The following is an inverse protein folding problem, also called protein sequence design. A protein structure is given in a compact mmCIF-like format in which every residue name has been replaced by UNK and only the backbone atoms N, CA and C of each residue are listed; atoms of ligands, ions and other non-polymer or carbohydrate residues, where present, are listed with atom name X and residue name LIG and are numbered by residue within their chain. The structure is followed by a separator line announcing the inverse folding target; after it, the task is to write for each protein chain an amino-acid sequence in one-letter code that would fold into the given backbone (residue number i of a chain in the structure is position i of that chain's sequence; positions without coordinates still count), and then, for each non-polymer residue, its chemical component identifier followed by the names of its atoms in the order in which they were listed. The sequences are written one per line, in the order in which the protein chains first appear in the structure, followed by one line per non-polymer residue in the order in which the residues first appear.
data_IF_010082331254
#
_entry.id   IF_010082331254
#
_cell.length_a   1.000
_cell.length_b   1.000
_cell.length_c   1.000
_cell.angle_alpha   90.00
_cell.angle_beta   90.00
_cell.angle_gamma   90.00
#
_symmetry.space_group_name_H-M   'P 1'
#
loop_
_entity.id
_entity.type
_entity.pdbx_description
1 polymer ?
#
# COMPACT_ATOMS: atom_id res chain seq x y z
N UNK A 1 2.45 9.51 -1.63
CA UNK A 1 2.65 10.38 -3.13
C UNK A 1 1.73 11.27 -3.61
N UNK A 2 1.63 12.42 -3.40
CA UNK A 2 0.52 13.80 -3.93
C UNK A 2 0.89 13.67 -5.49
N UNK A 3 0.03 13.51 -6.23
CA UNK A 3 0.05 13.30 -7.96
C UNK A 3 1.42 14.01 -8.21
N UNK A 4 1.88 15.18 -8.05
CA UNK A 4 2.62 16.48 -8.11
C UNK A 4 4.06 15.92 -7.98
N UNK A 5 4.14 14.84 -7.32
CA UNK A 5 5.96 14.16 -7.05
C UNK A 5 6.07 12.90 -7.81
N UNK A 6 4.92 12.28 -8.21
CA UNK A 6 5.11 10.99 -9.47
C UNK A 6 5.29 11.76 -10.71
N UNK A 7 5.19 13.27 -11.43
CA UNK A 7 5.48 13.91 -12.54
C UNK A 7 6.46 14.36 -12.44
N UNK A 8 7.17 14.58 -11.83
CA UNK A 8 8.46 15.35 -11.21
C UNK A 8 9.73 13.94 -12.11
N UNK A 9 8.68 12.89 -11.22
CA UNK A 9 10.25 11.66 -11.77
C UNK A 9 10.09 11.43 -13.09
N UNK A 10 8.41 11.08 -13.66
CA UNK A 10 8.49 10.90 -15.11
C UNK A 10 9.16 11.76 -16.09
N UNK A 11 8.79 12.75 -15.60
CA UNK A 11 9.77 14.07 -16.48
C UNK A 11 11.27 13.92 -16.56
N UNK A 12 11.90 13.76 -15.14
CA UNK A 12 13.57 13.08 -15.38
C UNK A 12 13.76 11.35 -16.22
N UNK A 13 12.98 11.26 -16.05
CA UNK A 13 13.42 9.29 -16.63
C UNK A 13 12.82 9.73 -17.82
N UNK A 14 11.95 10.51 -18.39
CA UNK A 14 11.74 11.01 -20.03
C UNK A 14 13.24 11.62 -20.31
N UNK A 15 13.60 12.57 -19.79
CA UNK A 15 14.90 13.39 -20.17
C UNK A 15 16.19 12.31 -20.37
N UNK A 16 16.44 11.43 -19.50
CA UNK A 16 17.41 10.29 -19.10
C UNK A 16 17.00 9.73 -20.19
N UNK A 17 16.11 9.08 -20.85
CA UNK A 17 15.59 8.23 -22.26
C UNK A 17 15.85 8.96 -23.01
N UNK A 18 15.89 10.27 -23.63
CA UNK A 18 16.02 10.96 -24.70
C UNK A 18 17.63 11.12 -24.87
N UNK A 19 18.10 11.76 -24.27
CA UNK A 19 19.50 12.27 -23.72
C UNK A 19 20.90 10.63 -23.93
N UNK A 20 19.96 9.80 -23.41
CA UNK A 20 20.82 8.66 -23.85
C UNK A 20 21.15 8.00 -24.93
N UNK A 21 20.04 8.22 -25.76
CA UNK A 21 19.71 7.95 -26.75
C UNK A 21 20.67 9.31 -27.78
N UNK A 22 20.75 10.41 -27.43
CA UNK A 22 21.47 10.99 -28.50
C UNK A 22 23.44 10.93 -27.96
N UNK A 23 23.28 10.19 -26.79
CA UNK A 23 24.75 9.89 -26.32
C UNK A 23 25.10 8.88 -27.22
N UNK A 24 24.11 7.43 -27.56
CA UNK A 24 24.52 6.75 -27.83
C UNK A 24 24.84 6.97 -29.31
N UNK A 25 24.07 7.93 -30.40
CA UNK A 25 23.94 8.46 -31.81
C UNK A 25 25.60 8.97 -31.99
N UNK A 26 26.27 9.46 -31.21
CA UNK A 26 26.96 10.36 -31.26
C UNK A 26 28.20 9.48 -30.96
N UNK A 27 28.38 8.48 -29.96
CA UNK A 27 29.51 7.78 -29.72
C UNK A 27 28.94 6.38 -31.14
N UNK A 28 28.07 6.28 -31.39
CA UNK A 28 28.18 5.58 -32.89
C UNK A 28 28.63 6.18 -34.09
N UNK A 29 28.04 7.72 -34.21
CA UNK A 29 29.17 8.07 -35.63
C UNK A 29 30.40 8.54 -35.48
N UNK A 30 31.04 8.13 -34.44
CA UNK A 30 32.80 8.23 -33.92
C UNK A 30 32.94 6.54 -34.14
N UNK A 31 32.11 5.68 -34.05
CA UNK A 31 32.45 4.59 -34.07
C UNK A 31 33.12 3.99 -35.42
N UNK A 32 32.52 4.79 -36.58
CA UNK A 32 33.62 4.54 -38.06
C UNK A 32 34.98 4.73 -38.23
N UNK A 33 35.44 5.74 -37.54
CA UNK A 33 36.41 6.59 -37.79
C UNK A 33 37.78 6.18 -36.67
N UNK A 34 38.36 4.58 -36.80
CA UNK A 34 39.20 4.20 -35.66
C UNK A 34 40.06 2.94 -36.30
N UNK A 35 40.80 2.34 -36.46
CA UNK A 35 42.01 1.54 -36.94
C UNK A 35 42.22 0.90 -36.08
N UNK A 36 42.24 1.42 -34.76
CA UNK A 36 43.26 1.79 -33.44
C UNK A 36 42.95 2.06 -32.24
N UNK A 37 42.51 1.48 -31.33
CA UNK A 37 42.14 1.20 -29.48
C UNK A 37 41.16 2.84 -29.50
N UNK A 38 40.23 2.02 -28.75
CA UNK A 38 39.13 2.58 -27.68
C UNK A 38 38.46 1.85 -26.96
N UNK A 39 39.01 1.05 -26.37
CA UNK A 39 38.34 0.53 -24.94
C UNK A 39 36.97 1.08 -24.02
N UNK A 40 37.43 2.18 -23.80
CA UNK A 40 36.46 3.35 -23.06
C UNK A 40 35.49 3.60 -23.93
N UNK A 41 35.69 4.02 -25.26
CA UNK A 41 33.99 4.43 -26.48
C UNK A 41 33.02 3.02 -26.00
N UNK A 42 34.04 1.54 -26.43
CA UNK A 42 33.33 0.88 -26.27
C UNK A 42 32.18 0.57 -25.33
N UNK A 43 33.20 0.58 -24.33
CA UNK A 43 32.46 0.71 -22.90
C UNK A 43 31.50 1.50 -22.19
N UNK A 44 31.23 3.08 -22.55
CA UNK A 44 30.91 3.83 -22.43
C UNK A 44 29.25 4.20 -23.21
N UNK A 45 29.76 3.41 -24.86
CA UNK A 45 28.42 3.19 -25.68
C UNK A 45 27.77 1.89 -25.22
N UNK A 46 28.28 0.79 -24.56
CA UNK A 46 27.52 -0.26 -23.44
C UNK A 46 27.03 0.57 -22.60
N UNK A 47 27.47 1.30 -21.83
CA UNK A 47 26.93 1.62 -20.11
C UNK A 47 25.82 2.77 -20.72
N UNK A 48 25.98 3.41 -21.42
CA UNK A 48 24.71 4.19 -22.16
C UNK A 48 23.27 3.25 -22.69
N UNK A 49 23.99 1.95 -23.54
CA UNK A 49 22.70 1.36 -23.87
C UNK A 49 21.89 1.08 -23.12
N UNK A 50 22.76 0.39 -22.22
CA UNK A 50 21.69 -0.20 -20.91
C UNK A 50 21.49 0.93 -20.04
N UNK A 51 21.50 2.10 -19.90
CA UNK A 51 20.88 3.05 -19.23
C UNK A 51 19.80 3.08 -19.98
N UNK A 52 19.99 3.58 -21.23
CA UNK A 52 18.49 3.90 -22.09
C UNK A 52 17.21 3.15 -22.11
N UNK A 53 18.38 1.75 -21.83
CA UNK A 53 17.09 0.56 -22.15
C UNK A 53 16.36 0.21 -20.91
N UNK A 54 17.13 -0.27 -19.48
CA UNK A 54 16.26 0.25 -18.57
C UNK A 54 15.72 1.66 -18.10
N UNK A 55 15.98 2.85 -18.55
CA UNK A 55 15.58 4.22 -18.06
C UNK A 55 14.20 3.82 -19.44
N UNK A 56 14.11 3.26 -20.12
CA UNK A 56 12.90 2.98 -21.16
C UNK A 56 11.93 1.99 -20.67
N UNK A 57 12.50 0.98 -20.12
CA UNK A 57 11.28 0.11 -19.11
C UNK A 57 11.00 0.51 -17.85
N UNK A 58 11.47 2.03 -17.40
CA UNK A 58 10.92 2.63 -16.10
C UNK A 58 10.07 3.47 -16.80
N UNK A 59 9.96 3.95 -17.64
CA UNK A 59 9.02 5.14 -18.65
C UNK A 59 7.93 4.03 -18.62
N UNK A 60 7.61 2.82 -19.85
CA UNK A 60 6.89 2.24 -19.73
C UNK A 60 6.02 1.29 -18.41
N UNK A 61 6.74 1.03 -17.50
CA UNK A 61 6.38 0.56 -15.91
C UNK A 61 5.56 2.38 -15.40
N UNK A 62 6.10 3.56 -15.78
CA UNK A 62 5.48 4.74 -14.94
C UNK A 62 4.24 5.34 -15.86
N UNK A 63 4.38 5.08 -16.62
CA UNK A 63 3.12 5.42 -18.06
C UNK A 63 1.87 4.66 -17.97
N UNK A 64 2.23 2.74 -17.48
CA UNK A 64 1.53 2.05 -17.49
C UNK A 64 0.13 2.47 -16.24
N UNK A 65 -0.97 1.43 -16.98
CA UNK A 65 -2.04 1.47 -15.76
C UNK A 65 -1.86 1.59 -14.25
N UNK A 66 -0.96 0.84 -14.10
CA UNK A 66 -0.47 0.65 -12.53
C UNK A 66 0.98 1.32 -12.34
N UNK A 67 1.29 2.50 -13.37
CA UNK A 67 2.55 3.10 -12.48
C UNK A 67 2.30 4.02 -11.17
N UNK A 68 0.90 4.46 -10.85
CA UNK A 68 0.52 5.18 -9.45
C UNK A 68 0.80 4.44 -8.37
N UNK A 69 0.99 2.56 -9.00
CA UNK A 69 1.12 1.77 -7.61
C UNK A 69 2.71 1.64 -7.20
N UNK A 70 3.40 2.15 -8.18
CA UNK A 70 5.30 2.16 -7.76
C UNK A 70 4.99 3.66 -7.18
N UNK A 71 5.73 3.21 -5.81
CA UNK A 71 5.93 4.62 -4.49
C UNK A 71 7.82 4.87 -5.28
N UNK A 72 7.90 5.20 -6.57
CA UNK A 72 8.55 5.99 -7.03
C UNK A 72 9.66 6.88 -6.31
N UNK A 73 10.56 6.77 -4.86
CA UNK A 73 11.40 7.21 -4.47
C UNK A 73 11.93 8.42 -4.41
N UNK A 74 11.87 9.48 -3.78
CA UNK A 74 12.69 10.16 -3.96
C UNK A 74 14.31 10.53 -3.75
N UNK A 75 14.70 8.88 -3.44
CA UNK A 75 15.61 8.51 -4.62
C UNK A 75 15.57 8.58 -6.25
N UNK A 76 14.83 7.84 -6.07
CA UNK A 76 14.52 7.47 -8.13
C UNK A 76 14.73 9.00 -8.59
N UNK A 77 13.74 10.00 -8.19
CA UNK A 77 13.84 11.54 -8.22
C UNK A 77 15.14 12.14 -8.42
N UNK A 78 15.96 11.78 -7.34
CA UNK A 78 17.67 12.47 -7.08
C UNK A 78 18.70 12.20 -7.99
N UNK A 79 18.37 10.06 -8.27
CA UNK A 79 18.99 9.49 -9.24
C UNK A 79 19.07 10.05 -10.63
N UNK A 80 17.67 10.34 -10.79
CA UNK A 80 17.32 10.62 -12.68
C UNK A 80 17.95 12.02 -12.78
N UNK A 81 17.35 12.97 -11.97
CA UNK A 81 17.88 14.41 -11.98
C UNK A 81 19.37 14.05 -12.34
N UNK A 82 19.84 13.52 -11.30
CA UNK A 82 21.49 13.84 -11.26
C UNK A 82 21.89 12.87 -12.53
N UNK A 83 21.36 12.11 -13.22
CA UNK A 83 21.61 11.66 -14.77
C UNK A 83 21.89 12.16 -15.51
N UNK A 84 20.51 13.29 -15.49
CA UNK A 84 20.11 13.69 -17.00
C UNK A 84 21.00 14.99 -16.57
N UNK A 85 21.58 15.69 -15.47
CA UNK A 85 22.84 16.74 -15.23
C UNK A 85 23.67 16.31 -16.28
N UNK A 86 24.39 15.10 -15.91
CA UNK A 86 25.83 14.22 -15.99
C UNK A 86 25.71 13.93 -17.59
N UNK A 87 25.00 13.55 -18.48
CA UNK A 87 24.13 13.15 -19.91
C UNK A 87 23.95 14.30 -20.30
N UNK A 88 23.54 15.54 -20.01
CA UNK A 88 23.85 16.70 -20.60
C UNK A 88 25.04 17.36 -20.70
N UNK A 89 25.71 17.44 -20.00
CA UNK A 89 27.08 17.28 -19.59
C UNK A 89 28.06 16.71 -21.30
N UNK A 90 27.53 15.58 -21.04
CA UNK A 90 27.96 14.27 -21.91
C UNK A 90 27.78 15.16 -23.29
N UNK A 91 26.34 14.97 -23.59
CA UNK A 91 25.84 15.22 -24.74
C UNK A 91 26.77 16.35 -25.35
N UNK A 92 27.05 17.81 -24.32
CA UNK A 92 27.48 18.98 -24.89
C UNK A 92 29.08 18.62 -25.67
N UNK A 93 29.55 18.10 -25.07
CA UNK A 93 31.06 17.54 -24.99
C UNK A 93 30.93 16.59 -26.54
N UNK A 94 30.14 15.63 -26.51
CA UNK A 94 30.02 15.21 -27.76
C UNK A 94 29.50 15.53 -29.56
N UNK A 95 28.55 16.99 -29.12
CA UNK A 95 27.68 17.71 -30.13
C UNK A 95 29.05 19.15 -30.51
N UNK A 96 29.77 19.25 -29.57
CA UNK A 96 30.77 20.41 -30.32
C UNK A 96 30.80 20.49 -31.60
N UNK A 97 30.45 21.64 -32.63
CA UNK A 97 30.54 21.69 -33.80
C UNK A 97 31.91 21.95 -34.33
N UNK A 98 32.67 22.31 -33.61
CA UNK A 98 34.24 23.17 -34.10
C UNK A 98 35.27 21.81 -33.89
N UNK A 99 34.90 20.67 -33.49
CA UNK A 99 36.04 19.69 -33.81
C UNK A 99 35.34 18.95 -34.92
N UNK A 100 34.07 18.86 -35.70
CA UNK A 100 34.13 17.98 -36.56
C UNK A 100 34.39 17.87 -38.47
N UNK A 101 35.55 18.87 -37.89
CA UNK A 101 36.07 19.10 -39.76
C UNK A 101 37.48 17.99 -39.47
N UNK A 102 37.28 17.21 -38.66
CA UNK A 102 38.35 15.68 -37.83
C UNK A 102 37.75 14.86 -37.47
N UNK A 103 37.40 13.63 -37.76
CA UNK A 103 36.38 12.79 -36.94
C UNK A 103 37.35 12.34 -35.73
N UNK A 104 37.67 12.95 -35.17
CA UNK A 104 39.13 12.59 -34.20
C UNK A 104 37.94 12.96 -32.84
N UNK A 105 37.76 11.76 -31.65
CA UNK A 105 37.13 11.46 -30.95
C UNK A 105 37.74 12.05 -29.70
N UNK A 106 36.71 13.50 -29.50
CA UNK A 106 36.70 14.19 -28.69
C UNK A 106 37.15 14.18 -27.15
N UNK A 107 36.84 13.20 -26.36
CA UNK A 107 36.85 12.81 -24.74
C UNK A 107 38.19 12.25 -24.49
N UNK A 108 38.69 13.23 -23.35
CA UNK A 108 40.02 12.57 -23.28
C UNK A 108 39.18 10.93 -21.98
N UNK A 109 40.49 10.38 -21.96
CA UNK A 109 40.51 9.16 -21.15
C UNK A 109 39.69 8.81 -19.54
N UNK A 110 40.06 10.02 -18.75
CA UNK A 110 39.45 10.39 -17.05
C UNK A 110 38.06 11.08 -17.36
N UNK A 111 37.64 11.43 -18.90
CA UNK A 111 36.58 12.14 -18.80
C UNK A 111 35.49 11.06 -19.25
N UNK A 112 35.88 10.23 -20.05
CA UNK A 112 35.03 8.76 -20.52
C UNK A 112 35.16 7.92 -19.21
N UNK A 113 35.97 7.66 -18.30
CA UNK A 113 35.95 7.03 -17.16
C UNK A 113 35.02 7.66 -15.99
N UNK A 114 35.02 8.83 -16.05
CA UNK A 114 34.12 9.77 -15.06
C UNK A 114 32.54 9.12 -15.84
N UNK A 115 32.37 9.44 -16.93
CA UNK A 115 31.18 9.30 -17.29
C UNK A 115 30.19 7.53 -17.76
N UNK A 116 31.02 7.02 -17.59
CA UNK A 116 31.04 5.45 -17.24
C UNK A 116 30.49 5.37 -16.07
N UNK A 117 31.69 5.52 -15.29
CA UNK A 117 30.72 5.62 -13.71
C UNK A 117 29.93 5.88 -12.73
N UNK A 118 29.40 7.16 -13.99
CA UNK A 118 27.96 7.91 -13.67
C UNK A 118 26.78 7.28 -13.75
N UNK A 119 27.51 6.80 -14.89
CA UNK A 119 26.06 5.52 -15.55
C UNK A 119 25.90 4.77 -15.40
N UNK A 120 26.61 4.04 -14.87
CA UNK A 120 26.87 2.99 -14.32
C UNK A 120 25.97 2.89 -12.94
N UNK A 121 26.46 3.66 -12.09
CA UNK A 121 25.54 3.88 -10.79
C UNK A 121 24.39 4.76 -10.74
N UNK A 122 24.09 5.44 -11.80
CA UNK A 122 22.61 4.93 -12.39
C UNK A 122 21.82 4.22 -12.54
N UNK A 123 22.66 3.40 -13.50
CA UNK A 123 21.52 2.29 -13.83
C UNK A 123 21.34 1.23 -12.59
N UNK A 124 22.17 1.55 -11.51
CA UNK A 124 22.46 0.45 -10.29
C UNK A 124 21.56 0.90 -9.41
N UNK A 125 21.27 2.72 -9.50
CA UNK A 125 20.19 3.29 -8.49
C UNK A 125 18.64 3.34 -8.74
N UNK A 126 18.65 2.95 -10.40
CA UNK A 126 17.32 2.77 -10.79
C UNK A 126 17.12 1.07 -10.57
N UNK A 127 17.68 0.27 -10.39
CA UNK A 127 17.46 -1.24 -10.11
C UNK A 127 17.16 -1.41 -9.00
N UNK A 128 18.24 -0.77 -7.94
CA UNK A 128 17.95 -0.87 -6.46
C UNK A 128 16.60 -0.40 -5.97
N UNK A 129 15.59 1.06 -6.50
CA UNK A 129 14.97 1.66 -6.03
C UNK A 129 13.74 0.30 -6.51
N UNK A 130 13.92 -0.19 -7.96
CA UNK A 130 12.55 -0.88 -8.45
C UNK A 130 12.69 -2.02 -7.78
N UNK A 131 13.34 -2.80 -6.86
CA UNK A 131 13.41 -3.85 -5.96
C UNK A 131 12.66 -3.44 -4.95
N UNK A 132 13.08 -2.62 -4.33
CA UNK A 132 12.33 -1.84 -3.06
C UNK A 132 10.58 -1.59 -2.91
N UNK A 133 10.46 -1.15 -4.79
CA UNK A 133 8.96 -0.80 -4.83
C UNK A 133 8.17 -1.97 -5.35
N UNK A 134 9.03 -2.90 -5.82
CA UNK A 134 8.35 -4.12 -6.07
C UNK A 134 8.09 -4.87 -4.59
N UNK A 135 9.31 -4.98 -3.71
CA UNK A 135 8.82 -5.27 -2.69
C UNK A 135 8.43 -5.23 -1.44
N UNK A 136 7.79 -3.70 -1.55
CA UNK A 136 6.68 -2.79 -1.23
C UNK A 136 5.36 -3.13 -1.43
N UNK A 137 4.88 -3.64 -2.81
CA UNK A 137 3.96 -4.34 -3.68
C UNK A 137 3.97 -5.41 -3.23
N UNK A 138 4.68 -6.42 -3.05
CA UNK A 138 4.35 -7.94 -2.33
C UNK A 138 4.21 -7.88 -1.45
N UNK A 139 4.41 -7.14 -0.01
CA UNK A 139 3.87 -7.18 0.74
C UNK A 139 2.54 -6.76 1.05
N UNK A 140 2.18 -5.53 0.26
CA UNK A 140 0.74 -4.79 0.20
C UNK A 140 -0.51 -6.31 -0.15
N UNK A 141 0.71 -7.18 -0.77
CA UNK A 141 -0.61 -8.01 -1.95
C UNK A 141 -0.39 -9.45 -0.38
N UNK A 142 0.19 -9.22 0.43
CA UNK A 142 0.42 -10.21 1.21
C UNK A 142 -0.75 -10.09 2.14
N UNK A 143 -0.58 -8.95 2.74
CA UNK A 143 -1.55 -8.40 3.92
C UNK A 143 -2.94 -8.11 3.47
N UNK A 144 -3.00 -7.87 2.04
CA UNK A 144 -4.66 -8.23 1.24
C UNK A 144 -5.38 -9.28 1.00
N UNK A 145 -4.31 -10.23 0.83
CA UNK A 145 -4.35 -12.07 0.77
C UNK A 145 -4.65 -12.32 2.46
N UNK A 146 -4.10 -11.80 3.16
CA UNK A 146 -4.69 -12.69 5.08
C UNK A 146 -5.55 -11.64 4.62
N UNK A 147 -6.25 -10.57 5.02
CA UNK A 147 -7.17 -10.24 5.12
C UNK A 147 -8.41 -10.86 4.46
N UNK A 148 -7.93 -11.40 3.13
CA UNK A 148 -9.06 -11.51 2.51
C UNK A 148 -9.51 -12.82 3.08
N UNK A 149 -8.35 -14.03 3.43
CA UNK A 149 -8.66 -15.30 3.73
C UNK A 149 -9.18 -15.32 5.07
N UNK A 150 -8.80 -14.00 5.99
CA UNK A 150 -9.68 -13.90 7.22
C UNK A 150 -10.96 -13.70 6.78
N UNK A 151 -11.73 -13.30 5.65
CA UNK A 151 -12.84 -12.60 5.87
C UNK A 151 -13.52 -14.10 5.43
N UNK A 152 -12.57 -15.24 4.60
CA UNK A 152 -13.83 -16.13 3.78
C UNK A 152 -13.48 -16.94 5.09
N UNK A 153 -12.79 -16.98 6.07
CA UNK A 153 -12.89 -18.13 7.02
C UNK A 153 -14.13 -17.07 8.22
N UNK A 154 -14.54 -15.90 8.13
CA UNK A 154 -15.67 -15.30 9.23
C UNK A 154 -16.45 -15.86 7.98
N UNK A 155 -17.45 -16.00 6.81
CA UNK A 155 -17.88 -16.29 6.52
C UNK A 155 -18.62 -17.16 6.04
N UNK A 156 -17.47 -18.52 6.30
CA UNK A 156 -18.09 -19.73 6.82
C UNK A 156 -18.09 -20.13 8.03
N UNK A 157 -18.71 -19.56 9.24
CA UNK A 157 -18.39 -19.95 10.40
C UNK A 157 -20.44 -19.97 10.47
N UNK A 158 -21.08 -21.10 10.65
CA UNK A 158 -22.15 -21.51 11.20
C UNK A 158 -22.65 -20.37 11.67
N UNK A 159 -24.20 -19.97 10.64
CA UNK A 159 -25.04 -18.98 11.89
C UNK A 159 -26.01 -19.73 12.74
N UNK A 160 -26.41 -19.43 13.51
CA UNK A 160 -26.98 -20.00 14.24
C UNK A 160 -28.72 -18.40 14.72
N UNK A 161 -29.46 -19.06 14.04
CA UNK A 161 -30.54 -17.57 13.87
C UNK A 161 -31.17 -17.34 14.96
N UNK A 162 -30.90 -18.00 15.42
CA UNK A 162 -31.65 -18.03 16.92
C UNK A 162 -30.66 -17.41 18.19
N UNK A 163 -29.49 -17.02 18.02
CA UNK A 163 -28.52 -16.83 18.46
C UNK A 163 -28.15 -15.36 18.54
N UNK A 164 -29.32 -14.57 17.91
CA UNK A 164 -28.90 -12.87 17.50
C UNK A 164 -29.53 -12.26 18.65
N UNK A 165 -29.56 -10.98 18.25
CA UNK A 165 -30.42 -9.81 19.16
C UNK A 165 -31.71 -9.79 18.64
N UNK A 166 -32.11 -10.16 17.10
CA UNK A 166 -33.01 -9.49 16.55
C UNK A 166 -33.81 -11.10 16.37
N UNK A 167 -33.68 -12.07 16.67
CA UNK A 167 -34.22 -13.01 16.45
C UNK A 167 -35.49 -13.62 17.17
N UNK A 168 -36.22 -14.36 16.77
CA UNK A 168 -37.98 -14.28 17.17
C UNK A 168 -37.96 -14.23 18.70
N UNK A 169 -37.01 -15.09 19.45
CA UNK A 169 -36.09 -15.51 20.80
C UNK A 169 -36.14 -14.29 21.77
N UNK A 170 -36.02 -13.21 20.95
CA UNK A 170 -35.75 -12.06 21.73
C UNK A 170 -36.77 -11.21 21.53
N UNK A 171 -37.51 -10.93 20.39
CA UNK A 171 -38.18 -10.21 19.94
C UNK A 171 -39.20 -9.31 21.70
N UNK A 172 -39.93 -10.53 21.93
CA UNK A 172 -40.03 -9.78 23.36
C UNK A 172 -39.13 -9.75 24.87
N UNK A 173 -37.79 -9.57 24.76
CA UNK A 173 -37.07 -9.52 25.58
C UNK A 173 -37.03 -8.01 25.81
N UNK A 174 -37.72 -7.49 27.32
CA UNK A 174 -36.81 -5.95 27.11
C UNK A 174 -35.51 -5.45 27.40
N UNK A 175 -35.10 -4.39 26.74
CA UNK A 175 -34.28 -3.30 26.65
C UNK A 175 -34.30 -2.11 28.10
N UNK A 176 -32.90 -1.59 28.14
CA UNK A 176 -33.32 -0.64 29.24
C UNK A 176 -34.19 0.27 29.00
N UNK A 177 -34.85 0.67 30.08
CA UNK A 177 -35.87 1.87 30.29
C UNK A 177 -34.76 3.33 29.65
N UNK A 178 -35.92 3.34 28.92
CA UNK A 178 -35.16 5.22 28.68
C UNK A 178 -34.74 5.84 29.67
N UNK A 179 -33.70 6.80 29.82
CA UNK A 179 -32.76 7.52 30.88
C UNK A 179 -32.27 6.28 31.94
N UNK A 180 -32.61 4.99 31.79
CA UNK A 180 -31.42 4.32 33.16
C UNK A 180 -30.20 3.72 32.29
N UNK A 181 -29.71 3.11 33.90
CA UNK A 181 -28.67 2.78 33.59
C UNK A 181 -27.34 3.55 32.48
N UNK A 182 -27.38 4.61 32.17
CA UNK A 182 -26.64 5.78 31.18
C UNK A 182 -25.56 5.65 31.52
N UNK A 183 -24.55 5.89 32.90
CA UNK A 183 -23.40 5.16 33.04
C UNK A 183 -22.27 4.31 32.65
N UNK A 184 -22.66 2.68 32.73
CA UNK A 184 -22.52 1.54 32.48
C UNK A 184 -22.59 1.93 30.99
N UNK A 185 -23.93 2.87 30.30
CA UNK A 185 -24.24 2.58 28.85
C UNK A 185 -22.89 3.09 28.02
N UNK A 186 -22.62 4.42 28.78
CA UNK A 186 -21.52 5.49 28.43
C UNK A 186 -20.11 4.37 28.58
N UNK A 187 -20.05 3.79 29.77
CA UNK A 187 -18.21 3.09 29.92
C UNK A 187 -18.47 2.28 29.07
N UNK A 188 -19.51 1.38 28.46
CA UNK A 188 -19.21 0.66 27.57
C UNK A 188 -19.10 0.77 26.30
N UNK A 189 -19.55 1.88 25.91
CA UNK A 189 -19.68 2.88 24.76
C UNK A 189 -18.00 3.27 24.21
N UNK A 190 -17.51 3.86 25.43
CA UNK A 190 -16.10 4.63 25.39
C UNK A 190 -15.06 2.97 24.98
N UNK A 191 -15.64 2.11 25.65
CA UNK A 191 -14.83 0.98 25.39
C UNK A 191 -14.92 0.57 24.72
N UNK A 192 -16.06 0.27 23.22
CA UNK A 192 -16.04 0.01 21.75
C UNK A 192 -15.68 1.08 21.19
N UNK A 193 -15.25 2.26 21.59
CA UNK A 193 -15.23 2.82 20.62
C UNK A 193 -13.32 3.49 20.74
N UNK A 194 -12.87 2.72 21.69
CA UNK A 194 -11.01 2.60 22.16
C UNK A 194 -10.69 1.55 20.66
N UNK A 195 -9.89 2.48 19.68
CA UNK A 195 -9.14 1.79 19.06
C UNK A 195 -7.49 1.99 19.31
N UNK A 196 -7.36 2.16 20.50
CA UNK A 196 -5.73 1.93 20.35
C UNK A 196 -5.27 0.51 20.85
N UNK A 197 -3.94 0.04 20.34
CA UNK A 197 -3.42 -1.15 20.73
C UNK A 197 -3.42 -1.55 22.07
N UNK A 198 -3.94 -0.85 23.10
CA UNK A 198 -3.74 -1.36 24.10
C UNK A 198 -5.64 -1.48 24.52
N UNK A 199 -6.31 -1.42 23.88
CA UNK A 199 -8.15 -1.36 24.19
C UNK A 199 -8.08 -2.80 24.55
N UNK A 200 -9.37 -2.94 25.57
CA UNK A 200 -9.20 -4.78 26.44
C UNK A 200 -9.77 -5.01 25.54
N UNK A 201 -10.32 -6.37 25.25
CA UNK A 201 -10.88 -7.08 24.00
C UNK A 201 -12.21 -7.29 24.87
N UNK A 202 -12.13 -7.91 26.12
CA UNK A 202 -13.45 -8.02 26.79
C UNK A 202 -13.49 -7.06 27.79
N UNK A 203 -14.82 -6.75 27.89
CA UNK A 203 -15.66 -6.10 28.72
C UNK A 203 -16.50 -7.06 29.63
N UNK A 204 -16.17 -6.79 31.23
CA UNK A 204 -16.63 -8.01 31.97
C UNK A 204 -17.84 -6.78 32.53
N UNK A 205 -19.30 -7.44 32.62
CA UNK A 205 -20.42 -6.68 33.52
C UNK A 205 -20.86 -7.43 34.51
N UNK A 206 -19.90 -7.10 35.95
CA UNK A 206 -20.68 -8.02 36.88
C UNK A 206 -21.83 -7.23 37.76
N UNK A 207 -22.36 -7.96 38.87
CA UNK A 207 -23.84 -7.67 39.84
C UNK A 207 -24.31 -8.87 40.03
N UNK A 208 -25.32 -8.58 40.74
CA UNK A 208 -26.39 -9.43 41.44
C UNK A 208 -27.17 -9.52 40.94
N UNK A 209 -27.77 -11.26 40.70
CA UNK A 209 -28.69 -11.56 40.36
C UNK A 209 -29.98 -10.64 39.77
N UNK A 210 -31.18 -10.49 38.48
CA UNK A 210 -31.70 -9.73 38.75
C UNK A 210 -31.39 -8.47 38.52
N UNK A 211 -30.26 -7.94 38.40
CA UNK A 211 -30.26 -6.29 38.05
C UNK A 211 -30.32 -5.64 36.64
N UNK A 212 -30.70 -6.61 36.28
CA UNK A 212 -31.02 -5.97 34.67
C UNK A 212 -29.51 -6.12 33.62
N UNK A 213 -28.56 -6.54 33.68
CA UNK A 213 -27.43 -7.03 33.10
C UNK A 213 -28.10 -7.64 31.78
N UNK A 214 -28.67 -9.13 31.50
CA UNK A 214 -28.81 -9.00 30.14
C UNK A 214 -29.61 -7.82 29.55
N UNK A 215 -30.11 -7.34 30.20
CA UNK A 215 -31.57 -6.23 29.61
C UNK A 215 -30.27 -4.81 29.19
N UNK A 216 -28.96 -4.26 29.82
CA UNK A 216 -27.66 -3.95 29.25
C UNK A 216 -27.67 -4.31 28.34
N UNK A 217 -27.13 -5.56 28.05
CA UNK A 217 -26.45 -6.18 26.81
C UNK A 217 -27.30 -6.23 25.59
N UNK A 218 -28.23 -6.65 25.49
CA UNK A 218 -29.59 -6.28 25.13
C UNK A 218 -29.22 -5.16 24.08
N UNK A 219 -29.52 -4.03 24.88
CA UNK A 219 -29.54 -2.54 24.95
C UNK A 219 -28.33 -2.17 24.04
N UNK A 220 -27.09 -2.57 24.44
CA UNK A 220 -26.05 -2.45 23.57
C UNK A 220 -26.13 -3.51 22.51
N UNK A 221 -26.36 -4.13 22.42
CA UNK A 221 -27.09 -4.78 21.06
C UNK A 221 -27.17 -4.01 19.85
N UNK A 222 -28.51 -3.74 20.52
CA UNK A 222 -29.44 -2.87 19.46
C UNK A 222 -28.74 -1.58 19.19
N UNK A 223 -27.98 -0.81 20.20
CA UNK A 223 -27.50 0.42 19.58
C UNK A 223 -26.14 0.41 18.77
N UNK A 224 -25.25 -0.59 18.86
CA UNK A 224 -24.25 -0.96 17.82
C UNK A 224 -24.58 -1.54 16.41
N UNK A 225 -26.10 -2.14 16.62
CA UNK A 225 -26.52 -2.52 15.04
C UNK A 225 -26.76 -0.87 14.27
N UNK A 226 -27.56 -0.32 14.94
CA UNK A 226 -28.16 0.87 14.43
C UNK A 226 -27.20 1.65 13.99
N UNK A 227 -25.94 1.73 14.62
CA UNK A 227 -24.64 2.72 14.33
C UNK A 227 -23.96 1.77 13.09
N UNK A 228 -24.36 0.63 13.01
CA UNK A 228 -23.10 -0.25 11.83
C UNK A 228 -22.29 -0.81 12.40
N UNK A 229 -22.37 -0.76 13.93
CA UNK A 229 -20.66 -1.52 14.70
C UNK A 229 -20.98 -2.56 15.27
N UNK A 230 -21.95 -3.13 15.30
CA UNK A 230 -21.99 -5.00 15.66
C UNK A 230 -21.80 -5.67 14.69
N UNK A 231 -20.75 -6.27 14.95
CA UNK A 231 -20.02 -7.81 14.23
C UNK A 231 -20.45 -9.01 14.36
N UNK A 232 -21.06 -9.24 15.30
CA UNK A 232 -21.82 -10.02 15.69
C UNK A 232 -22.66 -9.92 16.98
N UNK A 233 -23.88 -10.87 17.39
CA UNK A 233 -24.27 -10.78 18.86
C UNK A 233 -24.66 -12.43 18.99
N UNK A 234 -24.42 -12.86 20.63
CA UNK A 234 -24.44 -14.47 20.68
C UNK A 234 -24.77 -14.22 22.29
N UNK A 235 -26.45 -14.61 22.31
CA UNK A 235 -27.14 -14.92 23.52
C UNK A 235 -27.18 -16.28 24.01
N UNK A 236 -26.63 -16.23 24.88
CA UNK A 236 -26.84 -17.80 26.15
C UNK A 236 -27.85 -17.92 26.62
N UNK A 237 -29.23 -18.72 26.74
CA UNK A 237 -30.59 -19.17 27.39
C UNK A 237 -29.82 -20.36 27.86
N UNK A 238 -29.84 -20.50 29.25
CA UNK A 238 -29.87 -21.97 30.02
C UNK A 238 -31.49 -22.19 29.74
N UNK A 239 -31.37 -23.66 29.55
CA UNK A 239 -32.31 -24.07 29.26
C UNK A 239 -32.21 -24.64 30.90
N UNK A 240 -33.75 -24.06 32.06
CA UNK A 240 -33.77 -24.40 33.32
C UNK A 240 -33.96 -26.12 33.44
N UNK A 241 -32.75 -26.82 33.79
CA UNK A 241 -32.33 -27.78 34.80
C UNK A 241 -31.57 -27.27 35.50
N UNK A 242 -31.98 -27.12 36.71
CA UNK A 242 -31.40 -27.18 37.97
C UNK A 242 -30.14 -25.55 38.20
N UNK A 243 -30.21 -24.77 39.16
CA UNK A 243 -29.60 -23.32 39.43
C UNK A 243 -28.59 -23.09 40.27
N UNK A 244 -27.48 -23.17 39.18
CA UNK A 244 -26.34 -21.91 39.94
C UNK A 244 -25.87 -21.04 39.07
N UNK A 245 -25.37 -20.08 38.95
CA UNK A 245 -24.10 -19.05 38.98
C UNK A 245 -24.07 -18.49 37.24
N UNK A 246 -24.71 -17.50 37.26
CA UNK A 246 -24.94 -16.09 36.11
C UNK A 246 -23.07 -15.95 35.71
N UNK A 247 -22.71 -16.22 34.65
CA UNK A 247 -21.38 -15.27 33.74
C UNK A 247 -21.81 -15.68 32.33
N UNK A 248 -21.65 -14.21 31.69
CA UNK A 248 -22.12 -14.10 30.56
C UNK A 248 -20.00 -13.55 29.73
N UNK A 249 -19.85 -14.03 29.11
CA UNK A 249 -18.92 -13.66 28.40
C UNK A 249 -18.92 -13.23 27.13
N UNK A 250 -18.18 -11.74 26.88
CA UNK A 250 -18.32 -10.81 25.88
C UNK A 250 -16.80 -11.18 24.88
N UNK A 251 -16.90 -11.37 23.50
CA UNK A 251 -15.85 -11.11 22.85
C UNK A 251 -15.95 -10.22 21.24
N UNK A 252 -15.09 -9.42 21.22
CA UNK A 252 -15.50 -8.41 20.48
C UNK A 252 -14.53 -9.01 18.84
N UNK A 253 -15.18 -8.98 17.65
CA UNK A 253 -14.14 -9.49 16.52
C UNK A 253 -14.45 -8.03 15.63
N UNK A 254 -13.04 -7.47 16.10
CA UNK A 254 -12.12 -6.47 15.60
C UNK A 254 -12.24 -6.44 14.04
N UNK A 255 -13.12 -6.01 13.27
CA UNK A 255 -12.34 -5.54 12.07
C UNK A 255 -12.35 -4.02 11.89
N UNK A 256 -11.15 -3.61 11.32
CA UNK A 256 -11.33 -2.35 11.13
C UNK A 256 -12.00 -1.34 9.86
N UNK A 257 -12.36 -0.77 9.91
CA UNK A 257 -13.00 -0.04 9.03
C UNK A 257 -12.30 0.25 7.83
N UNK A 258 -12.80 -0.60 6.91
CA UNK A 258 -13.29 -0.29 5.21
C UNK A 258 -14.22 -0.01 5.00
N UNK A 259 -15.26 0.66 4.16
CA UNK A 259 -16.28 1.41 3.67
C UNK A 259 -17.04 0.35 3.00
N UNK A 260 -17.93 -0.38 3.35
CA UNK A 260 -18.65 -0.75 2.46
C UNK A 260 -20.09 -1.12 2.96
N UNK A 261 -20.95 -0.37 2.36
CA UNK A 261 -22.34 -0.55 1.90
C UNK A 261 -22.78 -2.21 2.16
N UNK A 262 -23.29 -3.17 2.82
CA UNK A 262 -23.74 -3.66 2.22
C UNK A 262 -25.86 -3.80 2.59
N UNK A 263 -26.28 -2.96 1.70
CA UNK A 263 -27.61 -2.89 1.93
C UNK A 263 -27.45 -4.75 1.70
N UNK A 264 -28.23 -5.27 2.65
CA UNK A 264 -29.44 -6.59 3.03
C UNK A 264 -30.02 -6.55 2.05
N UNK A 265 -29.93 -7.39 0.57
CA UNK A 265 -30.96 -7.51 0.08
C UNK A 265 -32.05 -8.33 0.78
N UNK A 266 -33.15 -7.73 1.47
CA UNK A 266 -34.50 -8.24 1.62
C UNK A 266 -34.81 -9.30 0.34
N UNK A 267 -34.50 -10.21 0.12
CA UNK A 267 -35.34 -10.72 -0.58
C UNK A 267 -37.12 -11.40 -0.29
N UNK A 268 -38.17 -10.37 -0.97
CA UNK A 268 -39.10 -11.05 -0.41
C UNK A 268 -39.86 -12.41 -1.01
N UNK A 269 -40.14 -12.97 -0.16
CA UNK A 269 -41.02 -14.38 -0.84
C UNK A 269 -41.36 -14.48 -2.03
#
# INVERSE_FOLDING_TARGET
MSGLEGLGIVANVIAVVELSLKVISWCSKYAQDVKNSNDGRARLLQAAITLHYESGKIHDLLNGKNGSKLKASQKLAHAMGSSEVHLRELESLLSDKNNCSSLKWPLRKEKVESAIRNIENATKSLLEVLQIDTTGIILDIDDRTEAGQRRAVIDQLPYVSGAVWDSHAEEHNATCLENTRKDILRDINDWVADTTDQAKTVFWLNGMAGTGKSTISRTIARSLSETGRLGASFFFKRACDEPVGHRTLYSRSSTPRSNYYQQSYKNPI
#
